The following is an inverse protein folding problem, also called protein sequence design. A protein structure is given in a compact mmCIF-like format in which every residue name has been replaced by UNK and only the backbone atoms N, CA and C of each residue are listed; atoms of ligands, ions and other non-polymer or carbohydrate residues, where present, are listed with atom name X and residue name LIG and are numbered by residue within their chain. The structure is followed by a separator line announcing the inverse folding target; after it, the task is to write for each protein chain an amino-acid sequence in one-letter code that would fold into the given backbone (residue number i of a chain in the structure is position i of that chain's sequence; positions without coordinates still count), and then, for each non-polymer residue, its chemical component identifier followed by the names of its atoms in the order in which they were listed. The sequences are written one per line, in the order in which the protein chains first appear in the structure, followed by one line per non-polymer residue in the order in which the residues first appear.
data_IF_739804239444
#
_entry.id   IF_739804239444
#
_cell.length_a   1.000
_cell.length_b   1.000
_cell.length_c   1.000
_cell.angle_alpha   90.00
_cell.angle_beta   90.00
_cell.angle_gamma   90.00
#
_symmetry.space_group_name_H-M   'P 1'
#
loop_
_entity.id
_entity.type
_entity.pdbx_description
1 polymer ?
#
# COMPACT_ATOMS: atom_id res chain seq x y z
N UNK A 1 -30.94 -34.68 -64.97
CA UNK A 1 -30.78 -33.01 -63.69
C UNK A 1 -30.93 -33.26 -62.35
N UNK A 2 -29.97 -32.95 -61.71
CA UNK A 2 -29.28 -33.47 -60.44
C UNK A 2 -29.31 -32.05 -59.64
N UNK A 3 -30.13 -32.25 -58.61
CA UNK A 3 -29.81 -30.91 -57.41
C UNK A 3 -29.36 -31.51 -56.44
N UNK A 4 -27.83 -31.07 -55.84
CA UNK A 4 -27.44 -31.56 -54.47
C UNK A 4 -27.86 -30.66 -53.60
N UNK A 5 -28.56 -31.23 -52.75
CA UNK A 5 -28.95 -30.48 -51.50
C UNK A 5 -27.49 -29.66 -50.16
N UNK A 6 -27.02 -28.48 -50.64
CA UNK A 6 -25.78 -27.81 -49.83
C UNK A 6 -26.31 -27.57 -48.34
N UNK A 7 -26.37 -27.92 -47.49
CA UNK A 7 -26.21 -27.69 -46.12
C UNK A 7 -25.28 -26.54 -45.91
N UNK A 8 -25.84 -25.28 -45.36
CA UNK A 8 -25.16 -24.38 -45.13
C UNK A 8 -25.36 -24.24 -43.56
N UNK A 9 -23.97 -24.74 -42.89
CA UNK A 9 -23.86 -24.53 -41.90
C UNK A 9 -22.96 -23.15 -41.71
N UNK A 10 -23.89 -22.64 -40.91
CA UNK A 10 -23.85 -20.98 -40.43
C UNK A 10 -22.88 -21.18 -38.92
N UNK A 11 -21.14 -20.98 -39.26
CA UNK A 11 -20.58 -20.96 -37.66
C UNK A 11 -21.17 -19.85 -37.59
N UNK A 12 -21.47 -20.15 -35.99
CA UNK A 12 -21.67 -19.28 -35.12
C UNK A 12 -20.55 -18.62 -34.45
N UNK A 13 -20.23 -17.50 -34.89
CA UNK A 13 -18.91 -16.72 -34.53
C UNK A 13 -19.40 -15.76 -33.37
N UNK A 14 -19.40 -16.79 -32.22
CA UNK A 14 -19.44 -15.89 -30.85
C UNK A 14 -18.16 -14.97 -30.63
N UNK A 15 -17.94 -13.64 -31.25
CA UNK A 15 -17.02 -13.31 -30.52
C UNK A 15 -16.85 -12.77 -29.37
N UNK A 16 -16.83 -13.50 -28.58
CA UNK A 16 -16.79 -12.85 -27.06
C UNK A 16 -15.29 -12.64 -26.81
N UNK A 17 -14.74 -11.92 -27.19
CA UNK A 17 -13.55 -11.20 -26.73
C UNK A 17 -13.67 -10.51 -25.44
N UNK A 18 -13.75 -11.03 -24.13
CA UNK A 18 -13.91 -10.90 -22.93
C UNK A 18 -12.58 -10.61 -22.70
N UNK A 19 -11.31 -9.98 -23.16
CA UNK A 19 -10.57 -9.38 -22.68
C UNK A 19 -10.93 -9.06 -21.34
N UNK A 20 -10.78 -9.78 -20.01
CA UNK A 20 -10.30 -9.37 -19.02
C UNK A 20 -8.59 -9.13 -18.93
N UNK A 21 -8.67 -7.92 -18.95
CA UNK A 21 -7.73 -6.95 -18.93
C UNK A 21 -7.03 -7.51 -17.56
N UNK A 22 -6.35 -8.71 -17.32
CA UNK A 22 -5.48 -8.87 -16.33
C UNK A 22 -5.34 -7.73 -15.81
N UNK A 23 -5.66 -7.31 -14.64
CA UNK A 23 -4.86 -6.04 -14.36
C UNK A 23 -4.08 -6.16 -13.68
N UNK A 24 -2.60 -6.07 -14.46
CA UNK A 24 -1.07 -5.67 -14.39
C UNK A 24 -1.10 -5.45 -12.75
N UNK A 25 -1.33 -6.52 -11.75
CA UNK A 25 -1.16 -6.14 -10.59
C UNK A 25 0.16 -5.92 -10.18
N UNK A 26 1.07 -4.47 -9.93
CA UNK A 26 2.07 -3.86 -9.86
C UNK A 26 2.39 -4.45 -7.97
N UNK A 27 1.46 -5.03 -7.18
CA UNK A 27 2.04 -5.44 -6.10
C UNK A 27 1.01 -6.87 -5.85
N UNK A 28 2.10 -7.65 -5.12
CA UNK A 28 1.39 -9.00 -4.81
C UNK A 28 1.05 -9.08 -3.65
N UNK A 29 0.13 -9.71 -3.20
CA UNK A 29 -0.27 -9.43 -1.88
C UNK A 29 0.22 -10.64 -1.13
N UNK A 30 0.63 -10.43 -0.08
CA UNK A 30 1.44 -10.84 1.18
C UNK A 30 3.38 -10.22 0.64
N UNK A 31 3.00 -9.35 -0.58
CA UNK A 31 4.56 -9.06 -0.35
C UNK A 31 4.77 -7.61 0.89
N UNK A 32 5.45 -7.49 1.15
CA UNK A 32 6.10 -6.53 2.02
C UNK A 32 7.19 -5.40 1.27
N UNK A 33 6.63 -4.01 1.21
CA UNK A 33 7.24 -2.93 0.83
C UNK A 33 7.68 -2.13 1.92
N UNK A 34 9.14 -1.80 2.17
CA UNK A 34 9.56 -1.17 3.33
C UNK A 34 10.04 0.38 2.70
N UNK A 35 9.68 1.13 3.65
CA UNK A 35 10.51 2.90 3.04
C UNK A 35 10.98 3.13 4.58
N UNK A 36 11.94 4.06 4.33
CA UNK A 36 12.50 4.70 5.62
C UNK A 36 11.96 6.36 4.94
N UNK A 37 11.32 6.92 6.34
CA UNK A 37 10.83 8.25 6.22
C UNK A 37 11.73 9.27 6.83
N UNK A 38 11.84 9.80 6.90
CA UNK A 38 12.16 11.19 7.68
C UNK A 38 11.59 11.95 8.24
N UNK A 39 11.17 12.35 9.56
CA UNK A 39 9.90 12.78 10.62
C UNK A 39 10.42 13.87 11.59
N UNK A 40 10.72 15.34 10.96
CA UNK A 40 11.60 16.05 11.97
C UNK A 40 12.77 15.66 12.33
N UNK A 41 13.93 15.16 11.30
CA UNK A 41 15.24 15.09 11.17
C UNK A 41 15.36 13.16 11.94
N UNK A 42 14.10 12.94 12.52
CA UNK A 42 14.53 11.21 12.74
C UNK A 42 13.55 10.70 11.94
N UNK A 43 14.62 9.01 11.70
CA UNK A 43 14.23 7.85 10.71
C UNK A 43 13.36 7.04 11.40
N UNK A 44 12.46 6.64 10.49
CA UNK A 44 11.42 5.59 10.89
C UNK A 44 11.14 4.52 9.78
N UNK A 45 11.28 3.56 9.72
CA UNK A 45 10.83 2.20 8.69
C UNK A 45 9.41 2.30 8.60
N UNK A 46 8.61 2.50 7.42
CA UNK A 46 7.40 2.16 7.19
C UNK A 46 7.23 0.82 6.13
N UNK A 47 6.73 0.16 6.65
CA UNK A 47 6.37 -1.34 6.00
C UNK A 47 4.51 -1.20 5.78
N UNK A 48 4.38 -1.35 4.33
CA UNK A 48 3.17 -1.48 3.47
C UNK A 48 2.82 -2.74 3.10
N UNK A 49 2.11 -3.90 3.20
CA UNK A 49 1.85 -4.83 2.90
C UNK A 49 0.01 -5.06 1.91
N UNK A 50 0.23 -5.72 0.77
CA UNK A 50 -1.15 -5.66 0.25
C UNK A 50 -1.60 -6.70 0.85
N UNK A 51 -3.21 -7.15 1.40
CA UNK A 51 -3.87 -8.37 1.91
C UNK A 51 -4.82 -8.34 1.15
N UNK A 52 -5.75 -9.49 1.20
CA UNK A 52 -6.96 -9.66 0.70
C UNK A 52 -8.03 -8.89 0.79
N UNK A 53 -8.27 -7.97 2.05
CA UNK A 53 -8.77 -7.40 2.62
C UNK A 53 -8.47 -5.69 2.67
N UNK A 54 -7.42 -5.26 2.67
CA UNK A 54 -6.82 -3.87 2.41
C UNK A 54 -5.23 -4.04 2.26
N UNK A 55 -4.70 -2.59 2.68
CA UNK A 55 -3.28 -2.67 3.04
C UNK A 55 -3.43 -2.73 4.84
N UNK A 56 -1.98 -3.53 5.04
CA UNK A 56 -1.45 -3.64 6.44
C UNK A 56 -0.28 -2.48 6.58
N UNK A 57 -0.20 -1.14 7.17
CA UNK A 57 1.12 -0.51 7.10
C UNK A 57 1.62 -0.41 8.67
N UNK A 58 2.80 -0.44 8.50
CA UNK A 58 3.31 -0.78 9.93
C UNK A 58 4.55 0.25 10.47
N UNK A 59 4.54 1.01 10.96
CA UNK A 59 5.70 2.31 11.54
C UNK A 59 6.23 1.30 12.76
N UNK A 60 7.56 1.48 12.21
CA UNK A 60 9.03 0.80 13.23
C UNK A 60 9.61 1.80 13.31
N UNK A 61 10.35 1.57 15.14
CA UNK A 61 11.90 2.72 14.62
C UNK A 61 12.69 2.16 14.12
N UNK A 62 14.26 2.34 13.70
CA UNK A 62 15.42 2.04 13.19
C UNK A 62 16.17 1.09 13.50
N UNK A 63 15.42 0.19 15.08
CA UNK A 63 16.18 -1.02 15.46
C UNK A 63 14.91 -2.29 15.28
N UNK A 64 13.64 -1.77 14.55
CA UNK A 64 12.23 -2.77 13.98
C UNK A 64 11.36 -2.95 15.07
N UNK A 65 11.78 -1.95 15.75
CA UNK A 65 10.76 -2.07 17.43
C UNK A 65 9.37 -1.43 16.59
N UNK A 66 7.96 -2.39 16.70
CA UNK A 66 6.92 -1.68 16.42
C UNK A 66 6.59 -0.75 16.70
N UNK A 67 6.28 0.53 16.57
CA UNK A 67 5.09 1.59 17.16
C UNK A 67 3.74 1.18 16.82
N UNK A 68 3.19 1.28 16.00
CA UNK A 68 1.81 0.88 15.57
C UNK A 68 1.63 0.31 14.41
N UNK A 69 0.40 -0.34 14.09
CA UNK A 69 0.08 -0.46 12.74
C UNK A 69 -1.32 -0.40 12.47
N UNK A 70 -1.80 0.01 11.34
CA UNK A 70 -2.88 0.46 10.86
C UNK A 70 -3.48 -0.79 9.34
N UNK A 71 -4.60 -0.65 9.47
CA UNK A 71 -5.22 -1.66 8.62
C UNK A 71 -6.36 -0.37 7.71
N UNK A 72 -6.12 -0.84 6.15
CA UNK A 72 -6.64 0.61 5.20
C UNK A 72 -7.04 -0.14 4.25
N UNK A 73 -8.70 0.20 3.95
CA UNK A 73 -9.36 -0.55 2.90
C UNK A 73 -9.95 0.35 1.54
N UNK A 74 -9.96 1.74 2.16
CA UNK A 74 -9.54 2.97 1.42
C UNK A 74 -8.90 4.09 1.28
N UNK A 75 -9.21 4.67 0.51
CA UNK A 75 -8.11 6.62 0.50
C UNK A 75 -8.44 7.04 1.95
N UNK A 76 -9.63 7.08 2.06
CA UNK A 76 -10.18 7.95 3.31
C UNK A 76 -9.60 8.00 4.29
N UNK A 77 -9.53 6.07 4.36
CA UNK A 77 -9.10 5.22 5.74
C UNK A 77 -8.16 5.30 5.53
N UNK A 78 -6.53 5.65 4.82
CA UNK A 78 -5.49 6.18 4.50
C UNK A 78 -5.46 7.31 5.02
N UNK A 79 -5.79 8.75 4.28
CA UNK A 79 -5.42 10.17 5.55
C UNK A 79 -6.05 9.76 7.39
N UNK A 80 -6.66 9.26 7.46
CA UNK A 80 -6.66 9.23 8.47
C UNK A 80 -5.35 8.29 9.46
N UNK A 81 -5.15 6.96 8.74
CA UNK A 81 -4.14 6.50 9.24
C UNK A 81 -2.59 7.22 9.24
N UNK A 82 -2.88 7.97 8.27
CA UNK A 82 -1.75 9.33 8.08
C UNK A 82 -1.24 10.08 9.29
N UNK A 83 -2.79 10.83 9.49
CA UNK A 83 -2.77 11.66 10.00
C UNK A 83 -2.19 11.02 11.95
N UNK A 84 -2.76 9.84 12.58
CA UNK A 84 -2.69 8.93 13.27
C UNK A 84 -1.19 8.49 13.36
N UNK A 85 -0.14 8.05 12.04
CA UNK A 85 1.09 8.04 12.06
C UNK A 85 1.69 8.98 12.69
N UNK A 86 1.49 10.05 12.21
CA UNK A 86 2.08 11.30 12.65
C UNK A 86 2.29 11.55 14.15
N UNK A 87 0.95 11.35 14.66
CA UNK A 87 0.60 11.37 16.39
C UNK A 87 1.48 10.48 16.77
N UNK A 88 1.72 9.05 16.44
CA UNK A 88 1.94 8.16 17.18
C UNK A 88 3.79 8.25 17.42
N UNK A 89 4.31 8.95 15.86
CA UNK A 89 5.45 9.32 16.13
C UNK A 89 6.12 10.01 16.68
N UNK A 90 5.39 11.09 16.74
CA UNK A 90 5.56 12.39 17.99
C UNK A 90 5.19 12.00 19.35
N UNK A 91 4.99 11.28 19.65
CA UNK A 91 4.82 10.57 20.90
C UNK A 91 5.56 9.77 21.25
N UNK A 92 6.24 9.13 20.01
CA UNK A 92 6.99 8.59 20.56
C UNK A 92 8.52 8.97 20.55
N UNK A 93 8.57 9.99 20.23
CA UNK A 93 9.80 10.67 19.72
C UNK A 93 10.10 11.68 21.35
N UNK A 94 8.86 11.91 21.82
CA UNK A 94 8.85 12.92 23.23
C UNK A 94 9.25 11.88 24.42
N UNK A 95 9.05 10.38 24.62
CA UNK A 95 8.78 9.79 25.25
C UNK A 95 10.84 8.92 25.16
N UNK A 96 11.55 9.30 23.87
CA UNK A 96 12.63 8.23 23.73
C UNK A 96 13.55 8.93 22.98
N UNK A 97 13.80 10.24 22.93
CA UNK A 97 15.12 11.25 22.65
C UNK A 97 15.50 12.04 23.77
N UNK A 98 16.76 12.15 23.89
CA UNK A 98 17.40 13.26 25.07
C UNK A 98 17.20 14.81 24.24
N UNK A 99 18.08 15.47 25.07
CA UNK A 99 18.27 16.57 25.13
C UNK A 99 18.60 17.21 23.15
N UNK A 100 20.08 16.68 23.27
CA UNK A 100 20.79 16.88 21.69
C UNK A 100 19.16 16.32 20.82
N UNK A 101 18.88 15.43 20.57
CA UNK A 101 17.59 14.73 19.60
C UNK A 101 16.92 15.51 19.44
N UNK A 102 16.40 16.36 20.65
CA UNK A 102 15.40 17.44 21.22
C UNK A 102 15.93 18.96 20.21
N UNK A 103 16.91 19.38 20.13
CA UNK A 103 17.78 20.61 19.53
C UNK A 103 18.10 19.96 17.89
N UNK A 104 18.54 19.03 18.03
CA UNK A 104 17.89 18.86 16.32
C UNK A 104 16.90 18.80 15.77
N UNK A 105 15.76 18.40 16.73
CA UNK A 105 14.36 18.06 16.04
C UNK A 105 13.75 19.81 16.20
N UNK A 106 14.32 20.31 16.56
CA UNK A 106 13.83 21.96 16.58
C UNK A 106 14.63 22.62 15.39
N UNK A 107 15.56 21.99 15.40
CA UNK A 107 16.22 22.76 14.37
C UNK A 107 15.55 22.37 12.73
N UNK A 108 15.26 21.13 12.67
CA UNK A 108 14.73 20.66 11.24
C UNK A 108 13.19 20.51 11.41
N UNK A 109 12.69 21.26 12.24
CA UNK A 109 10.82 21.44 12.36
C UNK A 109 10.99 22.61 11.05
N UNK A 110 12.02 24.13 11.30
CA UNK A 110 12.47 25.13 10.88
C UNK A 110 12.24 25.05 9.55
#
# INVERSE_FOLDING_TARGET
MNYKTKKITRSAKRSTKNTRRTKRMYYKAGEIKNKIINFNGFEFKVSAMKRHDGISIQVKDMNNVPLKSFHVVDLSELYIAMDAMHDVINEWIEENTDEQDRLINLVMKW
#
